data_IF_045792491039
#
_entry.id   IF_045792491039
#
_cell.length_a   1.000
_cell.length_b   1.000
_cell.length_c   1.000
_cell.angle_alpha   90.00
_cell.angle_beta   90.00
_cell.angle_gamma   90.00
#
_symmetry.space_group_name_H-M   'P 1'
#
loop_
_entity.id
_entity.type
_entity.pdbx_description
1 polymer ?
#
# COMPACT_ATOMS: atom_id res chain seq x y z
N UNK A 1 -13.38 31.69 17.60
CA UNK A 1 -14.63 32.42 16.39
C UNK A 1 -14.48 30.89 16.04
N UNK A 2 -15.72 30.09 15.85
CA UNK A 2 -15.70 29.32 15.21
C UNK A 2 -16.05 29.58 13.45
N UNK A 3 -14.75 28.95 12.85
CA UNK A 3 -14.47 29.41 11.31
C UNK A 3 -15.53 28.20 10.45
N UNK A 4 -16.22 29.21 9.82
CA UNK A 4 -17.43 28.32 8.88
C UNK A 4 -16.81 27.30 8.08
N UNK A 5 -16.64 25.97 7.96
CA UNK A 5 -16.39 24.72 7.09
C UNK A 5 -16.48 25.40 5.61
N UNK A 6 -15.06 25.57 5.04
CA UNK A 6 -14.84 26.22 3.65
C UNK A 6 -15.93 24.66 2.67
N UNK A 7 -17.03 25.00 2.39
CA UNK A 7 -17.76 24.36 1.16
C UNK A 7 -16.93 23.43 0.01
N UNK A 8 -16.02 24.11 -0.34
CA UNK A 8 -14.88 23.72 -1.18
C UNK A 8 -13.88 22.44 -0.62
N UNK A 9 -14.02 22.45 0.49
CA UNK A 9 -13.36 21.39 1.25
C UNK A 9 -13.84 19.98 1.57
N UNK A 10 -13.72 18.74 0.90
CA UNK A 10 -13.98 17.09 1.07
C UNK A 10 -13.17 16.59 1.33
N UNK A 11 -13.92 15.40 2.34
CA UNK A 11 -12.70 14.32 2.91
C UNK A 11 -13.07 12.99 2.33
N UNK A 12 -12.21 12.24 1.62
CA UNK A 12 -13.16 11.37 1.19
C UNK A 12 -11.69 10.13 1.15
N UNK A 13 -11.57 8.88 0.31
CA UNK A 13 -10.44 8.01 0.27
C UNK A 13 -10.35 8.12 -1.37
N UNK A 14 -8.64 8.60 -1.47
CA UNK A 14 -8.42 8.64 -2.46
C UNK A 14 -7.81 6.90 -3.18
N UNK A 15 -8.18 7.28 -4.71
CA UNK A 15 -8.04 5.50 -5.28
C UNK A 15 -7.16 6.15 -6.41
N UNK A 16 -6.01 6.23 -6.41
CA UNK A 16 -4.56 5.86 -6.91
C UNK A 16 -4.89 5.38 -8.47
N UNK A 17 -4.18 5.52 -9.85
CA UNK A 17 -3.83 5.04 -10.68
C UNK A 17 -2.44 4.65 -11.12
N UNK A 18 -2.40 4.08 -11.70
CA UNK A 18 -0.78 3.69 -12.25
C UNK A 18 -0.17 4.66 -13.08
N UNK A 19 -0.94 5.66 -13.46
CA UNK A 19 -0.37 7.26 -14.15
C UNK A 19 0.06 8.55 -13.67
N UNK A 20 -0.13 8.18 -12.50
CA UNK A 20 0.03 8.79 -11.13
C UNK A 20 -1.23 10.25 -10.53
N UNK A 21 -2.44 9.90 -11.43
CA UNK A 21 -3.68 10.46 -10.82
C UNK A 21 -4.24 9.74 -10.50
N UNK A 22 -5.53 10.19 -9.58
CA UNK A 22 -6.55 9.55 -9.09
C UNK A 22 -8.09 10.35 -9.09
N UNK A 23 -8.88 9.52 -8.06
CA UNK A 23 -9.91 9.86 -7.73
C UNK A 23 -10.15 9.79 -6.20
N UNK A 24 -10.63 11.05 -5.83
CA UNK A 24 -11.23 10.92 -4.36
C UNK A 24 -12.60 10.98 -4.04
N UNK A 25 -13.09 9.25 -3.73
CA UNK A 25 -13.92 8.56 -3.40
C UNK A 25 -14.90 9.24 -2.47
N UNK A 26 -16.17 9.57 -2.08
CA UNK A 26 -17.14 10.20 -1.26
C UNK A 26 -18.15 9.39 -0.99
N UNK A 27 -18.37 9.58 0.48
CA UNK A 27 -19.64 8.10 0.52
C UNK A 27 -21.19 8.65 0.57
N UNK A 28 -20.92 9.88 0.53
CA UNK A 28 -22.26 10.39 0.58
C UNK A 28 -22.55 11.92 -0.56
N UNK A 29 -21.74 11.41 -1.73
CA UNK A 29 -21.72 12.12 -2.80
C UNK A 29 -21.55 11.14 -4.33
N UNK A 30 -22.26 11.45 -5.43
CA UNK A 30 -22.81 10.60 -6.42
C UNK A 30 -21.42 10.77 -7.52
N UNK A 31 -20.62 11.92 -7.34
CA UNK A 31 -19.45 12.41 -8.25
C UNK A 31 -17.99 12.13 -7.55
N UNK A 32 -17.30 11.64 -7.58
CA UNK A 32 -15.71 11.58 -7.18
C UNK A 32 -14.66 12.98 -8.04
N UNK A 33 -14.13 13.34 -7.00
CA UNK A 33 -13.14 14.70 -7.59
C UNK A 33 -11.83 13.81 -7.91
N UNK A 34 -11.83 14.20 -9.50
CA UNK A 34 -10.13 14.21 -10.04
C UNK A 34 -9.45 14.85 -9.44
N UNK A 35 -8.36 14.07 -9.59
CA UNK A 35 -7.21 14.54 -8.60
C UNK A 35 -5.75 14.55 -10.12
N UNK A 36 -5.32 14.99 -10.59
CA UNK A 36 -4.61 15.32 -11.41
C UNK A 36 -2.56 15.15 -10.77
N UNK A 37 -1.87 14.27 -11.36
CA UNK A 37 -0.78 13.65 -10.81
C UNK A 37 0.40 14.79 -10.19
N UNK A 38 0.13 16.33 -10.75
CA UNK A 38 0.85 16.95 -9.61
C UNK A 38 -0.11 17.46 -8.65
N UNK A 39 -0.94 17.27 -8.49
CA UNK A 39 -1.80 17.21 -6.96
C UNK A 39 -2.33 16.48 -5.96
N UNK A 40 -1.29 15.38 -5.89
CA UNK A 40 -1.87 14.40 -5.19
C UNK A 40 -1.31 14.10 -4.11
N UNK A 41 -0.01 15.05 -3.74
CA UNK A 41 0.50 15.46 -2.17
C UNK A 41 0.72 14.52 -1.27
N UNK A 42 1.44 13.95 -2.02
CA UNK A 42 1.77 12.53 -1.32
C UNK A 42 0.75 11.33 -1.04
N UNK A 43 -0.18 11.77 -1.26
CA UNK A 43 -1.68 10.49 -1.03
C UNK A 43 -1.01 9.14 -1.45
N UNK A 44 -1.24 8.25 -0.98
CA UNK A 44 -0.99 6.61 -1.30
C UNK A 44 -2.76 6.13 -1.90
N UNK A 45 -2.78 5.28 -2.57
CA UNK A 45 -4.04 4.53 -2.77
C UNK A 45 -4.44 4.00 -1.20
N UNK A 46 -5.45 4.13 -1.60
CA UNK A 46 -6.07 3.61 -0.38
C UNK A 46 -6.66 4.77 1.31
N UNK A 47 -5.62 5.98 1.43
CA UNK A 47 -5.44 6.74 2.26
C UNK A 47 -6.78 7.84 2.22
N UNK A 48 -7.13 7.97 3.19
CA UNK A 48 -8.21 9.13 3.77
C UNK A 48 -7.23 10.81 3.32
N UNK A 49 -7.92 11.32 2.82
CA UNK A 49 -7.77 12.59 2.28
C UNK A 49 -8.46 13.70 2.41
N UNK A 50 -7.88 14.61 2.66
CA UNK A 50 -8.82 16.17 2.41
C UNK A 50 -8.03 16.65 0.58
N UNK A 51 -8.89 17.17 0.06
CA UNK A 51 -9.32 17.34 -0.76
C UNK A 51 -9.79 19.02 -1.40
N UNK A 52 -9.66 20.12 -1.39
CA UNK A 52 -10.50 21.24 -2.09
C UNK A 52 -10.64 21.20 -3.70
N UNK A 53 -11.92 21.47 -3.97
CA UNK A 53 -12.52 21.36 -5.31
C UNK A 53 -11.75 23.09 -5.96
N UNK A 54 -11.00 22.71 -6.95
CA UNK A 54 -10.65 23.89 -7.70
C UNK A 54 -11.90 24.16 -9.12
N UNK A 55 -12.17 25.49 -8.88
CA UNK A 55 -13.18 26.03 -9.84
C UNK A 55 -12.41 25.84 -11.51
N UNK A 56 -12.76 24.56 -12.42
CA UNK A 56 -11.80 24.51 -13.27
C UNK A 56 -13.28 25.35 -14.60
N UNK A 57 -12.19 26.22 -15.51
CA UNK A 57 -13.31 26.59 -16.34
C UNK A 57 -13.85 25.83 -17.29
N UNK A 58 -13.27 24.67 -17.21
CA UNK A 58 -14.09 23.49 -18.02
C UNK A 58 -15.14 22.39 -18.07
N UNK A 59 -16.05 22.82 -16.97
CA UNK A 59 -17.98 22.69 -16.88
C UNK A 59 -17.97 21.05 -16.87
N UNK A 60 -17.29 20.19 -17.14
CA UNK A 60 -17.72 19.10 -16.96
C UNK A 60 -17.30 17.86 -15.73
N UNK A 61 -15.79 18.04 -14.85
CA UNK A 61 -15.34 17.28 -14.05
C UNK A 61 -15.13 17.73 -12.79
N UNK A 62 -15.54 17.38 -11.75
CA UNK A 62 -15.15 17.82 -10.56
C UNK A 62 -13.41 17.92 -10.69
N UNK A 63 -12.31 18.76 -10.70
CA UNK A 63 -11.39 18.82 -10.46
C UNK A 63 -10.58 19.08 -8.93
N UNK A 64 -10.39 17.86 -8.41
CA UNK A 64 -9.49 19.11 -7.19
C UNK A 64 -7.56 18.95 -6.81
N UNK A 65 -7.69 19.14 -5.67
CA UNK A 65 -6.03 18.81 -5.26
C UNK A 65 -6.07 18.69 -3.78
N UNK A 66 -5.40 17.36 -3.48
CA UNK A 66 -5.47 17.07 -1.99
C UNK A 66 -4.14 17.98 -1.67
N UNK A 67 -4.94 18.53 -0.29
CA UNK A 67 -4.75 19.70 0.77
C UNK A 67 -3.57 18.63 1.94
N UNK A 68 -4.40 17.60 2.40
CA UNK A 68 -3.69 17.06 3.81
C UNK A 68 -3.84 15.69 3.44
N UNK A 69 -3.39 15.08 3.92
CA UNK A 69 -3.51 13.36 3.86
C UNK A 69 -4.17 13.01 5.69
N UNK A 70 -5.16 12.33 5.88
CA UNK A 70 -5.68 12.90 7.27
C UNK A 70 -5.37 11.10 8.05
N UNK A 71 -4.81 10.22 7.23
CA UNK A 71 -4.53 8.80 7.91
C UNK A 71 -4.27 7.93 6.69
N UNK A 72 -2.92 7.74 6.67
CA UNK A 72 -2.49 6.34 5.45
C UNK A 72 -2.80 4.84 5.99
N UNK A 73 -3.34 4.75 4.68
CA UNK A 73 -3.96 2.92 4.62
C UNK A 73 -2.98 2.41 4.86
N UNK A 74 -1.94 2.59 3.82
CA UNK A 74 -0.73 1.46 3.79
C UNK A 74 0.65 1.84 4.12
N UNK A 75 1.04 0.71 4.71
CA UNK A 75 2.20 1.15 5.84
C UNK A 75 2.98 0.24 5.04
N UNK A 76 2.87 -0.52 4.35
CA UNK A 76 3.90 -1.95 3.56
C UNK A 76 3.42 -2.08 2.13
N UNK A 77 4.37 -2.33 1.75
CA UNK A 77 4.29 -3.04 -0.11
C UNK A 77 5.27 -4.53 -0.39
N UNK A 78 4.26 -4.75 -1.49
CA UNK A 78 4.94 -5.79 -2.18
C UNK A 78 5.58 -5.18 -3.06
N UNK A 79 6.72 -5.29 -3.80
CA UNK A 79 7.57 -5.19 -5.10
C UNK A 79 8.61 -5.83 -5.05
N UNK A 80 9.66 -5.12 -6.36
CA UNK A 80 10.70 -5.48 -6.66
C UNK A 80 11.71 -4.50 -6.39
N UNK A 81 12.80 -5.53 -5.58
CA UNK A 81 13.52 -4.50 -5.73
C UNK A 81 14.88 -3.99 -6.73
N UNK A 82 14.85 -2.98 -6.57
CA UNK A 82 16.22 -2.71 -7.71
C UNK A 82 16.99 -2.24 -7.34
N UNK A 83 18.37 -2.44 -7.23
CA UNK A 83 19.36 -2.11 -6.60
C UNK A 83 20.50 -1.28 -7.50
N UNK A 84 21.01 0.03 -6.75
CA UNK A 84 21.94 0.52 -7.66
C UNK A 84 22.95 0.71 -6.55
N UNK A 85 24.18 1.75 -7.05
CA UNK A 85 25.40 1.55 -6.18
C UNK A 85 25.36 2.18 -4.62
N UNK A 86 24.31 2.92 -4.04
CA UNK A 86 24.37 3.32 -2.66
C UNK A 86 23.08 3.56 -1.94
N UNK A 87 22.44 2.55 -3.19
CA UNK A 87 20.90 2.70 -2.85
C UNK A 87 19.82 1.94 -3.90
N UNK A 88 18.72 1.36 -3.45
CA UNK A 88 17.56 0.84 -4.55
C UNK A 88 16.58 1.41 -4.53
N UNK A 89 15.85 1.03 -5.18
CA UNK A 89 14.33 1.30 -5.36
C UNK A 89 13.11 0.21 -5.29
N UNK A 90 12.45 0.10 -4.57
CA UNK A 90 10.90 -0.76 -4.76
C UNK A 90 10.06 -0.79 -5.72
N UNK A 91 10.02 -1.34 -6.68
CA UNK A 91 8.56 -0.77 -7.82
C UNK A 91 7.72 -1.87 -7.20
N UNK A 92 6.31 -1.34 -6.64
CA UNK A 92 5.20 -1.71 -6.47
C UNK A 92 5.26 -2.65 -7.19
N UNK A 93 4.34 -3.97 -6.96
CA UNK A 93 3.55 -4.73 -7.65
C UNK A 93 2.05 -4.60 -7.98
N UNK A 94 1.52 -3.49 -7.22
CA UNK A 94 0.28 -3.12 -7.63
C UNK A 94 0.57 -1.58 -8.28
N UNK A 95 -0.27 -1.74 -9.29
CA UNK A 95 -0.19 -0.38 -9.91
C UNK A 95 -0.64 0.79 -9.74
N UNK A 96 -1.60 0.25 -8.38
CA UNK A 96 -2.43 1.68 -7.94
C UNK A 96 -1.45 2.80 -7.60
N UNK A 97 0.01 2.24 -6.96
CA UNK A 97 1.38 2.61 -6.28
C UNK A 97 2.24 2.84 -7.59
N UNK A 98 1.84 4.44 -8.21
CA UNK A 98 2.19 5.02 -9.14
C UNK A 98 3.99 4.97 -9.06
N UNK A 99 4.37 5.59 -8.12
CA UNK A 99 5.94 5.84 -7.11
C UNK A 99 6.98 4.82 -7.00
N UNK A 100 7.92 4.69 -7.53
CA UNK A 100 8.81 3.50 -6.70
C UNK A 100 9.09 4.47 -5.06
N UNK A 101 9.39 3.29 -4.36
CA UNK A 101 10.07 3.69 -2.66
C UNK A 101 11.45 3.50 -2.68
N UNK A 102 12.01 4.82 -2.16
CA UNK A 102 13.25 4.91 -2.36
C UNK A 102 14.07 4.19 -1.11
N UNK A 103 14.89 2.94 -1.08
CA UNK A 103 15.43 1.96 0.40
C UNK A 103 16.81 2.46 -0.23
N UNK A 104 17.50 3.32 1.06
CA UNK A 104 19.04 3.48 1.68
C UNK A 104 19.89 2.16 1.15
N UNK A 105 20.70 1.93 0.99
CA UNK A 105 21.69 0.59 0.90
C UNK A 105 21.50 -0.13 2.69
N UNK A 106 21.69 0.91 3.37
CA UNK A 106 22.04 0.09 4.73
C UNK A 106 20.79 -0.14 5.66
N UNK A 107 19.25 0.07 4.73
CA UNK A 107 18.14 -0.10 4.86
C UNK A 107 17.62 -1.94 4.02
N UNK A 108 18.04 -1.99 3.59
CA UNK A 108 17.95 -2.82 1.93
C UNK A 108 18.19 -4.26 2.53
N UNK A 109 18.67 -4.57 3.76
CA UNK A 109 18.64 -5.86 4.36
C UNK A 109 19.44 -6.98 3.49
N UNK A 110 20.70 -6.26 2.73
CA UNK A 110 21.18 -7.42 1.86
C UNK A 110 20.43 -7.65 0.56
N UNK A 111 19.40 -7.13 0.14
CA UNK A 111 18.58 -7.49 -0.71
C UNK A 111 19.79 -7.02 -2.39
N UNK A 112 19.45 -7.50 -3.19
CA UNK A 112 20.30 -7.78 -4.19
C UNK A 112 18.91 -7.88 -5.73
N UNK A 113 19.45 -7.22 -6.80
CA UNK A 113 18.73 -6.75 -7.62
C UNK A 113 17.82 -7.66 -8.24
N UNK A 114 16.10 -7.73 -8.74
CA UNK A 114 15.64 -8.84 -8.92
C UNK A 114 14.38 -9.40 -7.55
N UNK A 115 14.78 -8.97 -6.19
CA UNK A 115 14.57 -9.72 -5.21
C UNK A 115 13.31 -8.99 -4.93
N UNK A 116 12.27 -10.02 -4.89
CA UNK A 116 10.75 -9.52 -4.30
C UNK A 116 11.07 -9.50 -2.88
N UNK A 117 10.68 -8.04 -2.41
CA UNK A 117 10.40 -7.79 -0.70
C UNK A 117 8.95 -7.43 -0.56
N UNK A 118 9.01 -7.72 1.21
CA UNK A 118 7.91 -6.51 1.86
C UNK A 118 8.83 -5.44 2.17
N UNK A 119 8.46 -4.04 1.77
CA UNK A 119 9.26 -2.45 1.87
C UNK A 119 8.28 -2.14 2.62
N UNK A 120 8.51 -1.65 4.14
CA UNK A 120 7.98 -0.82 4.99
C UNK A 120 8.41 0.63 4.32
N UNK A 121 6.93 1.57 4.53
CA UNK A 121 7.24 3.00 4.05
C UNK A 121 7.28 4.10 5.57
N UNK A 122 8.57 4.38 5.74
CA UNK A 122 9.20 5.78 6.61
C UNK A 122 8.52 6.67 5.79
N UNK A 123 8.59 7.54 5.36
CA UNK A 123 8.29 8.72 4.88
C UNK A 123 7.55 8.37 3.12
N UNK A 124 5.97 9.36 3.25
CA UNK A 124 5.18 8.77 1.92
C UNK A 124 5.61 10.16 0.77
N UNK A 125 6.70 10.42 1.36
CA UNK A 125 6.87 11.58 0.38
C UNK A 125 5.98 12.61 -0.08
N UNK A 126 6.37 13.98 0.29
CA UNK A 126 5.76 15.25 -0.15
C UNK A 126 6.54 16.25 -1.25
N UNK A 127 5.51 17.27 -1.89
CA UNK A 127 6.23 18.27 -2.55
C UNK A 127 7.11 17.93 -3.48
N UNK A 128 6.69 16.48 -4.61
CA UNK A 128 7.78 16.05 -5.50
C UNK A 128 8.96 15.19 -5.12
N UNK A 129 8.71 14.61 -4.03
CA UNK A 129 9.56 14.13 -3.28
C UNK A 129 9.08 12.12 -3.41
N UNK A 130 10.33 11.09 -3.52
CA UNK A 130 10.22 10.09 -3.58
C UNK A 130 9.52 9.23 -2.00
N UNK A 131 8.62 8.61 -2.15
CA UNK A 131 8.52 7.92 -0.88
C UNK A 131 9.79 7.18 -0.18
N UNK A 132 10.13 7.19 0.72
CA UNK A 132 11.21 6.59 1.66
C UNK A 132 11.31 4.79 2.39
N UNK A 133 11.61 3.80 2.22
CA UNK A 133 11.52 3.07 3.16
C UNK A 133 12.45 1.93 3.29
N UNK A 134 12.16 0.76 4.29
CA UNK A 134 12.96 -0.26 4.16
C UNK A 134 12.72 -1.26 4.07
N UNK A 135 13.46 -2.38 3.81
CA UNK A 135 12.99 -3.86 3.42
C UNK A 135 12.64 -4.81 4.49
N UNK A 136 11.62 -4.80 5.08
CA UNK A 136 10.67 -5.32 6.42
C UNK A 136 11.42 -6.80 5.94
N UNK A 137 11.56 -7.25 4.50
CA UNK A 137 11.36 -8.89 4.06
C UNK A 137 11.93 -9.19 3.35
N UNK A 138 12.93 -10.32 2.50
CA UNK A 138 12.70 -10.94 1.51
C UNK A 138 12.00 -11.83 1.31
N UNK A 139 11.64 -12.06 0.25
CA UNK A 139 10.50 -13.14 0.11
C UNK A 139 11.08 -14.15 -1.16
N UNK A 140 12.17 -13.92 -2.00
CA UNK A 140 13.07 -14.73 -2.72
C UNK A 140 13.31 -14.14 -3.94
N UNK A 141 13.88 -14.89 -5.09
CA UNK A 141 13.90 -13.69 -6.31
C UNK A 141 13.18 -14.06 -6.81
N UNK A 142 12.88 -13.18 -8.05
CA UNK A 142 11.75 -13.23 -9.37
C UNK A 142 11.86 -14.40 -9.82
N UNK A 143 12.84 -15.37 -10.24
CA UNK A 143 13.19 -16.31 -11.04
C UNK A 143 12.73 -17.65 -10.21
N UNK A 144 13.08 -17.70 -8.66
CA UNK A 144 12.88 -18.43 -8.17
C UNK A 144 11.58 -19.08 -8.14
N UNK A 145 11.11 -20.49 -7.86
CA UNK A 145 9.86 -21.30 -7.95
C UNK A 145 8.87 -20.75 -6.76
N UNK A 146 7.78 -19.71 -6.66
CA UNK A 146 7.21 -20.26 -5.67
C UNK A 146 7.11 -18.25 -5.01
N UNK A 147 7.75 -17.80 -5.79
CA UNK A 147 7.66 -16.45 -5.29
C UNK A 147 6.83 -15.56 -5.17
N UNK A 148 6.28 -15.75 -6.38
CA UNK A 148 5.13 -15.00 -7.28
C UNK A 148 3.97 -15.23 -6.14
N UNK A 149 3.54 -16.91 -6.00
CA UNK A 149 2.81 -16.96 -5.42
C UNK A 149 2.83 -16.16 -3.18
N UNK A 150 3.55 -16.84 -2.92
CA UNK A 150 4.01 -16.09 -2.05
C UNK A 150 3.82 -14.47 -2.03
N UNK A 151 4.13 -13.42 -2.63
CA UNK A 151 4.04 -12.22 -3.01
C UNK A 151 2.89 -11.98 -3.27
N UNK A 152 2.04 -12.96 -3.79
CA UNK A 152 0.41 -12.47 -4.00
C UNK A 152 -0.10 -12.48 -2.27
N UNK A 153 0.09 -13.59 -2.06
CA UNK A 153 -0.31 -13.91 -0.15
C UNK A 153 0.07 -12.75 0.27
N UNK A 154 1.31 -12.38 0.76
CA UNK A 154 1.99 -11.41 1.00
C UNK A 154 1.14 -9.65 0.75
N UNK A 155 1.20 -9.44 -0.26
CA UNK A 155 0.11 -8.51 -0.54
C UNK A 155 -1.13 -7.75 -0.42
N UNK A 156 -2.36 -9.34 0.26
CA UNK A 156 -3.05 -9.00 0.36
C UNK A 156 -2.88 -9.76 1.81
N UNK A 157 -2.15 -8.87 2.60
CA UNK A 157 -2.34 -9.59 3.80
C UNK A 157 -2.47 -10.58 4.58
N UNK A 158 -2.60 -11.76 4.18
CA UNK A 158 -3.08 -13.09 4.40
C UNK A 158 -2.26 -13.54 5.32
N UNK A 159 -2.46 -14.13 6.51
CA UNK A 159 -1.60 -14.61 7.31
C UNK A 159 -1.23 -15.99 7.04
N UNK A 160 -0.33 -16.56 6.93
CA UNK A 160 0.86 -17.51 6.51
C UNK A 160 0.82 -18.29 7.40
N UNK A 161 0.79 -18.17 8.52
CA UNK A 161 0.96 -18.90 10.24
C UNK A 161 -0.56 -18.67 10.52
N UNK A 162 -0.93 -19.86 11.41
CA UNK A 162 -1.58 -19.74 12.46
C UNK A 162 -1.83 -19.12 13.62
N UNK A 163 -2.48 -19.04 14.48
CA UNK A 163 -2.30 -17.97 15.75
C UNK A 163 -2.13 -18.72 16.70
N UNK A 164 -1.24 -18.38 17.70
CA UNK A 164 -0.31 -19.35 18.87
C UNK A 164 -1.44 -19.86 19.63
N UNK A 165 -2.75 -19.35 19.66
CA UNK A 165 -3.79 -20.48 19.99
C UNK A 165 -3.95 -21.32 19.15
N UNK A 166 -4.37 -21.59 18.25
CA UNK A 166 -4.67 -22.57 17.35
C UNK A 166 -3.41 -23.17 17.60
N UNK A 167 -2.45 -23.15 17.27
CA UNK A 167 -0.98 -24.42 17.11
C UNK A 167 -1.29 -24.74 18.25
N UNK A 168 -1.57 -24.35 20.05
CA UNK A 168 -1.62 -25.05 21.12
C UNK A 168 -2.63 -25.95 21.13
N UNK A 169 -3.96 -25.86 20.28
CA UNK A 169 -5.17 -27.20 20.15
C UNK A 169 -4.13 -27.77 19.53
N UNK A 170 -3.54 -27.66 17.90
CA UNK A 170 -2.95 -28.78 17.41
C UNK A 170 -2.24 -29.61 18.02
N UNK A 171 -0.87 -29.22 18.93
CA UNK A 171 -0.78 -30.28 19.30
C UNK A 171 -0.96 -30.99 20.52
N UNK A 172 -2.41 -30.59 21.16
CA UNK A 172 -3.01 -31.30 21.58
C UNK A 172 -3.97 -32.55 20.93
N UNK A 173 -3.59 -32.49 19.96
CA UNK A 173 -4.65 -33.65 18.72
C UNK A 173 -3.93 -34.62 18.99
N UNK A 174 -4.01 -35.75 18.56
CA UNK A 174 -3.40 -36.88 18.63
C UNK A 174 -3.13 -36.98 17.06
N UNK A 175 -1.77 -37.27 16.68
CA UNK A 175 -1.43 -37.44 15.13
C UNK A 175 -1.80 -39.01 14.28
N UNK A 176 -2.90 -39.79 15.74
CA UNK A 176 -3.44 -40.85 14.85
C UNK A 176 -4.66 -40.88 15.56
N UNK A 177 -5.71 -41.21 14.68
CA UNK A 177 -7.26 -41.13 15.21
C UNK A 177 -7.31 -42.61 15.91
N UNK A 178 -7.85 -42.57 17.72
CA UNK A 178 -8.16 -44.25 18.18
C UNK A 178 -8.94 -45.15 17.38
N UNK A 179 -8.92 -46.22 17.28
CA UNK A 179 -9.15 -47.09 16.94
C UNK A 179 -11.11 -47.14 17.95
N UNK A 180 -10.94 -46.64 19.46
CA UNK A 180 -12.20 -46.39 19.31
C UNK A 180 -12.85 -45.59 19.23
N UNK A 181 -12.35 -43.79 17.95
CA UNK A 181 -13.25 -43.36 17.42
C UNK A 181 -14.40 -43.62 16.06
N UNK A 182 -14.01 -44.73 15.64
CA UNK A 182 -14.38 -45.77 14.66
C UNK A 182 -15.31 -46.60 15.15
N UNK A 183 -15.77 -46.79 16.53
CA UNK A 183 -16.69 -47.61 17.06
C UNK A 183 -18.06 -46.62 17.73
N UNK A 184 -18.78 -46.07 16.57
CA UNK A 184 -19.94 -44.96 16.71
C UNK A 184 -21.04 -45.57 15.52
#
# INVERSE_FOLDING_TARGET
KYCKPNPNIKIGIFEGTARGFGFVVMEDEEEDIYIPEGYVGGAMNGDRVQAVIRNTRSGRRREGEIIEVLQHNTSELVGIFQKSKNFGFVVPDNPKFSKDIFVPIEKSKGAVDGHKVVVGITDYGSDGKKPEGFIKEIIGHVDDPGTDIVSIVKSMNIPMDFPNDVKRQLESIPDEVSSKEFAG
#
